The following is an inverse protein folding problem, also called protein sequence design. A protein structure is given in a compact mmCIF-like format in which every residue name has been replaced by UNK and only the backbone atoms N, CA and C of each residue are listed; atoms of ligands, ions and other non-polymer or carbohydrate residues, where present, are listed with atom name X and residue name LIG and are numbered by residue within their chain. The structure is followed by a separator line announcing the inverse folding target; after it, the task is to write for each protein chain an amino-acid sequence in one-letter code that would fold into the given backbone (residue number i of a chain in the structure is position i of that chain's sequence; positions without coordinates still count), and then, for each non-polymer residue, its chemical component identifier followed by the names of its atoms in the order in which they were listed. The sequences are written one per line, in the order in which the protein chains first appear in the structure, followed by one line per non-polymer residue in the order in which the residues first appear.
data_IF_500614580982
#
_entry.id   IF_500614580982
#
_cell.length_a   1.000
_cell.length_b   1.000
_cell.length_c   1.000
_cell.angle_alpha   90.00
_cell.angle_beta   90.00
_cell.angle_gamma   90.00
#
_symmetry.space_group_name_H-M   'P 1'
#
loop_
_entity.id
_entity.type
_entity.pdbx_description
1 polymer ?
#
# COMPACT_ATOMS: atom_id res chain seq x y z
N UNK A 1 16.48 2.81 -8.84
CA UNK A 1 16.75 1.28 -9.35
C UNK A 1 16.76 0.18 -9.30
N UNK A 2 15.75 0.00 -9.59
CA UNK A 2 14.40 -0.96 -9.38
C UNK A 2 13.87 -2.00 -10.28
N UNK A 3 13.25 -1.43 -11.49
CA UNK A 3 13.39 -2.21 -12.31
C UNK A 3 14.12 -3.19 -12.63
N UNK A 4 15.51 -2.84 -12.89
CA UNK A 4 16.33 -3.98 -13.25
C UNK A 4 16.21 -5.70 -12.33
N UNK A 5 16.02 -5.30 -11.26
CA UNK A 5 16.27 -6.21 -9.93
C UNK A 5 15.15 -7.30 -10.48
N UNK A 6 13.93 -6.49 -10.59
CA UNK A 6 12.81 -7.21 -10.44
C UNK A 6 12.35 -8.05 -11.67
N UNK A 7 12.79 -7.19 -12.61
CA UNK A 7 12.42 -8.33 -14.16
C UNK A 7 13.61 -9.40 -13.92
N UNK A 8 14.96 -9.63 -13.32
CA UNK A 8 15.79 -10.61 -13.50
C UNK A 8 15.15 -11.56 -12.15
N UNK A 9 14.73 -11.23 -11.29
CA UNK A 9 13.55 -12.25 -10.48
C UNK A 9 12.45 -13.21 -11.21
N UNK A 10 11.62 -11.95 -12.05
CA UNK A 10 10.84 -12.77 -12.67
C UNK A 10 11.38 -13.70 -14.14
N UNK A 11 12.50 -13.10 -14.33
CA UNK A 11 13.54 -14.08 -15.75
C UNK A 11 13.81 -15.81 -14.76
N UNK A 12 14.30 -15.21 -13.52
CA UNK A 12 14.83 -16.66 -12.62
C UNK A 12 13.70 -17.36 -12.29
N UNK A 13 12.56 -17.19 -12.07
CA UNK A 13 11.57 -17.97 -11.90
C UNK A 13 10.37 -18.27 -12.84
N UNK A 14 10.88 -17.89 -14.09
CA UNK A 14 10.36 -18.53 -15.31
C UNK A 14 11.18 -19.66 -16.09
N UNK A 15 12.72 -19.65 -15.56
CA UNK A 15 13.65 -20.52 -15.97
C UNK A 15 13.50 -21.68 -15.13
N UNK A 16 13.25 -21.52 -13.59
CA UNK A 16 13.01 -22.69 -12.89
C UNK A 16 11.31 -23.04 -13.42
N UNK A 17 10.31 -22.59 -13.32
CA UNK A 17 8.59 -22.99 -14.15
C UNK A 17 8.91 -23.97 -15.28
N UNK A 18 9.77 -23.57 -16.33
CA UNK A 18 10.31 -24.23 -17.72
C UNK A 18 10.66 -25.58 -17.26
N UNK A 19 12.09 -25.21 -16.42
CA UNK A 19 12.36 -26.50 -15.75
C UNK A 19 11.76 -27.43 -15.08
N UNK A 20 11.30 -27.11 -14.13
CA UNK A 20 10.22 -28.13 -13.59
C UNK A 20 9.48 -28.72 -14.57
N UNK A 21 8.83 -27.67 -15.45
CA UNK A 21 7.68 -28.42 -16.32
C UNK A 21 8.18 -29.37 -17.31
N UNK A 22 10.00 -29.81 -17.12
CA UNK A 22 10.43 -30.58 -18.30
C UNK A 22 10.44 -30.07 -19.58
N UNK A 23 10.04 -28.48 -19.98
CA UNK A 23 10.06 -28.13 -21.28
C UNK A 23 11.22 -27.61 -21.55
N UNK A 24 11.34 -27.61 -23.12
CA UNK A 24 12.80 -26.66 -23.83
C UNK A 24 12.62 -25.77 -23.29
N UNK A 25 13.91 -25.13 -22.79
CA UNK A 25 13.99 -23.75 -22.21
C UNK A 25 14.28 -23.23 -23.71
N UNK A 26 13.58 -22.45 -24.43
CA UNK A 26 14.25 -21.65 -25.02
C UNK A 26 13.50 -19.89 -24.72
N UNK A 27 14.84 -18.75 -25.46
CA UNK A 27 14.40 -17.71 -24.58
C UNK A 27 13.05 -16.94 -25.05
N UNK A 28 12.82 -17.88 -26.00
CA UNK A 28 10.84 -16.92 -26.34
C UNK A 28 10.26 -17.23 -25.51
N UNK A 29 10.40 -18.83 -25.04
CA UNK A 29 9.37 -19.35 -23.83
C UNK A 29 9.58 -18.57 -22.72
N UNK A 30 10.77 -18.56 -22.48
CA UNK A 30 11.37 -17.99 -20.76
C UNK A 30 10.74 -16.47 -21.24
N UNK A 31 10.97 -15.52 -21.91
CA UNK A 31 10.60 -14.40 -22.03
C UNK A 31 9.12 -14.18 -22.34
N UNK A 32 8.06 -15.07 -22.61
CA UNK A 32 6.73 -15.06 -22.60
C UNK A 32 6.40 -15.14 -21.25
N UNK A 33 7.12 -16.38 -20.23
CA UNK A 33 6.59 -16.70 -19.18
C UNK A 33 7.19 -15.20 -17.86
N UNK A 34 8.40 -14.73 -18.47
CA UNK A 34 8.56 -13.69 -17.83
C UNK A 34 7.59 -12.34 -17.36
N UNK A 35 7.09 -12.47 -18.51
CA UNK A 35 5.99 -11.18 -18.82
C UNK A 35 4.62 -11.73 -18.05
N UNK A 36 4.85 -13.00 -17.99
CA UNK A 36 3.35 -13.02 -17.10
C UNK A 36 3.48 -13.18 -15.92
N UNK A 37 4.67 -13.78 -15.43
CA UNK A 37 5.22 -13.02 -14.12
C UNK A 37 5.56 -11.98 -13.49
N UNK A 38 5.96 -10.75 -14.34
CA UNK A 38 5.60 -9.72 -14.14
C UNK A 38 4.32 -9.10 -14.31
N UNK A 39 3.20 -9.09 -14.95
CA UNK A 39 1.99 -8.95 -14.90
C UNK A 39 1.00 -9.42 -13.65
N UNK A 40 1.67 -10.85 -13.20
CA UNK A 40 0.80 -11.18 -12.05
C UNK A 40 1.09 -10.64 -10.82
N UNK A 41 2.29 -10.05 -10.83
CA UNK A 41 3.00 -9.42 -9.70
C UNK A 41 2.57 -7.85 -9.61
N UNK A 42 2.24 -7.16 -10.92
CA UNK A 42 1.36 -5.83 -10.83
C UNK A 42 0.64 -6.44 -10.37
N UNK A 43 -0.88 -7.46 -10.47
CA UNK A 43 -1.73 -7.46 -10.42
C UNK A 43 -1.66 -7.77 -8.96
N UNK A 44 -1.09 -9.10 -8.66
CA UNK A 44 -1.28 -9.10 -7.05
C UNK A 44 -0.54 -8.09 -5.91
N UNK A 45 0.21 -7.17 -6.32
CA UNK A 45 0.22 -5.65 -5.64
C UNK A 45 -0.54 -4.73 -5.46
N UNK A 46 -1.33 -4.80 -6.66
CA UNK A 46 -2.81 -3.74 -6.94
C UNK A 46 -3.48 -4.47 -6.07
N UNK A 47 -4.10 -5.64 -6.43
CA UNK A 47 -5.23 -6.76 -4.87
C UNK A 47 -4.73 -6.53 -3.34
N UNK A 48 -3.76 -6.35 -3.42
CA UNK A 48 -2.98 -6.19 -1.76
C UNK A 48 -3.07 -4.93 -1.64
N UNK A 49 -2.69 -3.99 -2.09
CA UNK A 49 -3.28 -3.01 -1.97
C UNK A 49 -4.77 -2.35 -1.72
N UNK A 50 -5.47 -3.04 -2.53
CA UNK A 50 -7.00 -2.36 -2.71
C UNK A 50 -7.70 -3.27 -1.03
N UNK A 51 -7.08 -4.19 -0.51
CA UNK A 51 -7.38 -4.81 0.22
C UNK A 51 -6.60 -4.26 1.84
N UNK A 52 -6.13 -4.19 1.56
CA UNK A 52 -5.02 -3.51 3.17
C UNK A 52 -6.08 -2.00 3.21
N UNK A 53 -6.36 -1.22 1.74
CA UNK A 53 -6.87 0.31 2.05
C UNK A 53 -8.57 -0.30 2.69
N UNK A 54 -8.91 -1.30 1.94
CA UNK A 54 -10.45 -1.29 2.48
C UNK A 54 -10.42 -1.97 4.01
N UNK A 55 -9.46 -2.56 4.47
CA UNK A 55 -9.47 -2.91 5.50
C UNK A 55 -8.77 -1.94 6.48
N UNK A 56 -8.16 -0.70 6.61
CA UNK A 56 -8.08 0.70 6.93
C UNK A 56 -9.58 1.05 6.87
N UNK A 57 -10.18 1.42 6.08
CA UNK A 57 -11.03 2.06 5.83
C UNK A 57 -12.43 1.38 7.24
N UNK A 58 -12.56 -0.01 6.74
CA UNK A 58 -13.46 -0.82 7.48
C UNK A 58 -13.53 -0.66 9.22
N UNK A 59 -11.81 -0.39 9.69
CA UNK A 59 -11.80 -0.13 10.70
C UNK A 59 -11.85 1.39 11.04
N UNK A 60 -11.59 2.34 10.18
CA UNK A 60 -12.46 3.76 10.58
C UNK A 60 -13.53 3.92 10.62
N UNK A 61 -14.63 3.38 9.68
CA UNK A 61 -16.23 3.18 10.04
C UNK A 61 -16.40 2.83 11.24
N UNK A 62 -16.10 1.99 11.98
CA UNK A 62 -16.12 0.69 13.02
C UNK A 62 -15.90 1.53 13.81
N UNK A 63 -14.77 2.58 14.17
CA UNK A 63 -14.67 3.59 15.07
C UNK A 63 -15.64 4.96 15.08
N UNK A 64 -15.51 5.42 13.85
CA UNK A 64 -16.09 6.52 13.57
C UNK A 64 -17.70 6.35 14.10
N UNK A 65 -18.75 5.16 14.33
CA UNK A 65 -19.56 4.80 14.96
C UNK A 65 -19.78 5.21 16.41
N UNK A 66 -18.36 5.51 16.95
CA UNK A 66 -18.15 5.17 18.66
C UNK A 66 -17.60 6.68 18.68
N UNK A 67 -17.09 7.37 18.14
CA UNK A 67 -16.21 8.59 17.90
C UNK A 67 -16.90 9.76 17.57
N UNK A 68 -18.12 9.48 16.89
CA UNK A 68 -19.07 10.90 16.59
C UNK A 68 -19.96 10.86 17.47
N UNK A 69 -20.44 10.45 18.17
CA UNK A 69 -21.04 10.17 19.55
C UNK A 69 -20.34 11.36 20.38
N UNK A 70 -19.16 11.73 20.40
CA UNK A 70 -18.22 12.22 21.51
C UNK A 70 -17.28 13.53 21.01
N UNK A 71 -17.28 13.96 20.18
CA UNK A 71 -16.65 14.88 19.59
C UNK A 71 -17.39 15.60 18.60
N UNK A 72 -16.82 17.11 18.58
CA UNK A 72 -17.23 18.30 17.38
C UNK A 72 -17.46 18.10 16.44
N UNK A 73 -18.10 18.86 15.90
CA UNK A 73 -18.21 19.02 14.00
C UNK A 73 -16.74 19.29 13.46
N UNK A 74 -15.87 19.88 14.27
CA UNK A 74 -14.34 20.30 13.97
C UNK A 74 -13.51 19.00 13.25
N UNK A 75 -13.72 18.05 14.81
CA UNK A 75 -13.38 16.71 15.02
C UNK A 75 -13.86 16.09 13.62
N UNK A 76 -15.19 16.15 13.40
CA UNK A 76 -15.65 15.28 12.55
C UNK A 76 -14.94 15.22 10.99
N UNK A 77 -14.96 16.40 10.79
CA UNK A 77 -14.53 17.27 9.87
C UNK A 77 -12.72 16.81 9.04
N UNK A 78 -12.37 16.77 10.63
CA UNK A 78 -10.63 16.60 10.31
C UNK A 78 -11.25 14.52 10.04
N UNK A 79 -11.15 14.08 10.70
CA UNK A 79 -11.56 12.43 10.45
C UNK A 79 -12.61 12.04 9.02
N UNK A 80 -12.98 13.33 8.78
CA UNK A 80 -13.65 12.60 6.96
C UNK A 80 -11.99 13.02 5.96
N UNK A 81 -11.55 14.31 6.51
CA UNK A 81 -10.73 14.41 5.65
C UNK A 81 -9.42 13.42 5.87
N UNK A 82 -9.12 12.68 7.01
CA UNK A 82 -8.03 11.42 7.15
C UNK A 82 -8.79 10.17 6.11
N UNK A 83 -9.82 10.04 6.47
CA UNK A 83 -10.44 9.29 5.19
C UNK A 83 -10.37 9.44 4.18
N UNK A 84 -10.15 10.21 3.39
CA UNK A 84 -10.18 10.85 2.22
C UNK A 84 -8.82 11.07 1.52
N UNK A 85 -8.09 11.18 2.48
CA UNK A 85 -6.44 10.82 2.26
C UNK A 85 -6.28 9.08 2.07
N UNK A 86 -6.87 8.41 2.79
CA UNK A 86 -6.36 7.08 3.02
C UNK A 86 -7.14 6.67 1.51
N UNK A 87 -8.38 7.05 1.38
CA UNK A 87 -9.30 6.76 -0.47
C UNK A 87 -8.31 6.85 -1.55
N UNK A 88 -7.86 8.17 -1.27
CA UNK A 88 -6.99 8.81 -2.34
C UNK A 88 -5.46 8.42 -2.36
N UNK A 89 -4.67 7.37 -1.64
CA UNK A 89 -3.47 6.78 -1.31
C UNK A 89 -3.19 6.22 -2.36
N UNK A 90 -1.97 6.20 -3.04
CA UNK A 90 -1.51 5.57 -3.98
C UNK A 90 -1.02 3.98 -3.46
N UNK A 91 -1.72 2.87 -4.02
CA UNK A 91 -1.31 1.63 -3.97
C UNK A 91 0.02 1.00 -3.14
N UNK A 92 0.93 1.64 -3.37
CA UNK A 92 2.22 1.61 -3.01
C UNK A 92 2.67 2.38 -1.93
N UNK A 93 2.15 3.76 -1.40
CA UNK A 93 2.18 3.77 -0.40
C UNK A 93 1.56 3.70 0.60
N UNK A 94 0.25 2.81 0.15
CA UNK A 94 -0.51 1.86 1.69
C UNK A 94 0.09 1.03 1.97
N UNK A 95 0.51 -0.22 1.17
CA UNK A 95 1.62 -0.70 1.32
C UNK A 95 3.15 -0.96 2.25
N UNK A 96 4.03 0.94 1.62
CA UNK A 96 4.45 0.77 2.31
C UNK A 96 4.18 1.61 4.09
N UNK A 97 2.86 1.69 4.15
CA UNK A 97 3.13 2.38 5.93
C UNK A 97 3.37 1.67 6.88
N UNK A 98 4.94 2.00 7.65
CA UNK A 98 5.46 1.52 8.67
C UNK A 98 4.36 2.23 10.07
N UNK A 99 3.57 0.99 10.71
CA UNK A 99 2.89 1.28 11.98
C UNK A 99 3.56 1.79 12.62
N UNK A 100 3.47 3.17 12.73
CA UNK A 100 4.14 4.26 14.44
C UNK A 100 3.22 3.93 15.27
N UNK A 101 3.54 4.13 16.60
CA UNK A 101 2.95 3.94 17.48
C UNK A 101 1.94 5.53 17.64
N UNK A 102 0.67 4.97 18.35
CA UNK A 102 -0.28 6.79 18.16
C UNK A 102 0.55 7.89 18.68
N UNK A 103 0.23 8.69 18.19
CA UNK A 103 0.75 10.04 18.58
C UNK A 103 -0.12 10.53 19.67
N UNK A 104 0.59 11.27 21.04
CA UNK A 104 -0.69 11.44 22.18
C UNK A 104 -0.91 12.99 21.27
N UNK A 105 -2.25 13.57 21.60
CA UNK A 105 -2.39 15.21 21.80
C UNK A 105 -1.61 16.29 22.01
N UNK A 106 -0.06 16.08 22.63
CA UNK A 106 0.48 16.87 23.48
C UNK A 106 1.75 16.46 22.52
N UNK A 107 2.49 15.37 21.43
CA UNK A 107 2.93 15.42 20.87
C UNK A 107 2.66 15.85 19.46
N UNK A 108 1.31 15.78 18.80
CA UNK A 108 0.28 16.34 18.08
C UNK A 108 0.48 18.01 17.52
N UNK A 109 0.13 18.61 18.71
CA UNK A 109 0.08 20.18 19.35
C UNK A 109 1.55 20.54 19.18
N UNK A 110 2.11 19.88 19.53
CA UNK A 110 3.55 20.31 19.71
C UNK A 110 4.03 20.14 18.30
N UNK A 111 4.31 19.32 17.59
CA UNK A 111 4.34 19.19 15.76
C UNK A 111 3.55 20.43 15.00
N UNK A 112 2.36 20.42 15.43
CA UNK A 112 1.58 21.88 15.00
C UNK A 112 2.55 23.42 14.86
N UNK A 113 2.56 23.51 16.27
CA UNK A 113 3.26 24.52 16.43
C UNK A 113 4.61 24.73 15.74
N UNK A 114 5.43 23.48 15.40
CA UNK A 114 6.74 23.46 15.05
C UNK A 114 6.56 23.81 13.63
N UNK A 115 5.16 23.39 12.98
CA UNK A 115 5.40 23.54 11.57
C UNK A 115 4.91 24.88 11.12
N UNK A 116 3.67 25.45 12.17
CA UNK A 116 3.72 26.77 12.44
C UNK A 116 4.64 28.10 12.32
N UNK A 117 5.64 27.60 13.09
CA UNK A 117 6.74 28.49 13.17
C UNK A 117 7.90 28.36 11.87
N UNK A 118 7.80 27.46 10.90
CA UNK A 118 8.51 26.80 9.83
C UNK A 118 7.96 27.80 8.73
N UNK A 119 6.77 28.31 8.98
CA UNK A 119 5.86 28.65 7.94
C UNK A 119 5.88 30.42 8.12
#
# INVERSE_FOLDING_TARGET
MDQTTHWSVDRLAAGNLVAQLELEATDDLIDLVTRHFAEHRRNLIGWAAERTQSAILEKMETAATSLFAHHDEDWARGFSQAEEVVFTMEPKAVLNLEPSPPRSQGQILRSMIRQARQR
#
